data_IF_098670431688
#
_entry.id   IF_098670431688
#
_cell.length_a   1.000
_cell.length_b   1.000
_cell.length_c   1.000
_cell.angle_alpha   90.00
_cell.angle_beta   90.00
_cell.angle_gamma   90.00
#
_symmetry.space_group_name_H-M   'P 1'
#
loop_
_entity.id
_entity.type
_entity.pdbx_description
1 polymer ?
#
# COMPACT_ATOMS: atom_id res chain seq x y z
N UNK A 1 20.38 3.95 16.04
CA UNK A 1 18.70 4.37 15.86
C UNK A 1 18.36 5.36 16.79
N UNK A 2 18.97 5.78 18.03
CA UNK A 2 18.52 6.37 19.59
C UNK A 2 19.26 7.84 19.01
N UNK A 3 20.41 7.75 18.45
CA UNK A 3 21.25 8.94 18.14
C UNK A 3 20.73 9.46 16.50
N UNK A 4 19.89 9.04 15.75
CA UNK A 4 19.45 9.09 14.73
C UNK A 4 17.95 10.59 14.72
N UNK A 5 17.59 9.16 15.96
CA UNK A 5 16.01 10.14 16.22
C UNK A 5 16.47 11.42 17.29
N UNK A 6 17.24 11.59 17.85
CA UNK A 6 17.87 12.52 18.52
C UNK A 6 18.50 13.84 17.48
N UNK A 7 19.24 13.18 16.67
CA UNK A 7 19.91 14.24 15.63
C UNK A 7 18.68 14.86 14.87
N UNK A 8 17.32 14.36 14.33
CA UNK A 8 16.43 14.70 13.31
C UNK A 8 15.48 15.50 14.88
N UNK A 9 15.45 14.93 15.38
CA UNK A 9 14.61 15.89 16.54
C UNK A 9 15.42 17.56 17.20
N UNK A 10 16.46 17.03 17.19
CA UNK A 10 17.68 18.42 17.79
C UNK A 10 17.81 19.32 15.94
N UNK A 11 17.64 18.81 14.70
CA UNK A 11 18.02 19.15 13.71
C UNK A 11 16.56 20.27 13.68
N UNK A 12 15.02 19.66 13.63
CA UNK A 12 13.97 20.15 13.76
C UNK A 12 13.63 21.37 15.06
N UNK A 13 14.32 21.36 16.11
CA UNK A 13 14.03 21.95 17.01
C UNK A 13 14.82 23.13 16.75
N UNK A 14 16.59 23.43 15.80
CA UNK A 14 17.40 23.88 15.85
C UNK A 14 16.48 25.26 14.37
N UNK A 15 16.20 24.33 13.53
CA UNK A 15 15.71 24.94 12.74
C UNK A 15 14.51 25.62 12.90
N UNK A 16 13.50 25.01 14.20
CA UNK A 16 12.38 25.63 14.16
C UNK A 16 12.95 27.16 14.97
N UNK A 17 13.78 27.16 15.85
CA UNK A 17 14.37 28.86 16.58
C UNK A 17 14.84 29.09 15.40
N UNK A 18 15.55 29.24 14.71
CA UNK A 18 16.29 30.24 13.89
C UNK A 18 15.41 31.03 12.89
N UNK A 19 13.99 30.37 13.07
CA UNK A 19 13.45 31.78 12.42
C UNK A 19 12.11 32.32 13.09
N UNK A 20 12.15 32.14 14.23
CA UNK A 20 11.64 32.58 14.97
C UNK A 20 10.36 34.04 15.38
N UNK A 21 10.51 34.72 14.38
CA UNK A 21 8.85 35.16 14.40
C UNK A 21 7.44 34.91 13.76
N UNK A 22 7.07 35.10 14.98
CA UNK A 22 5.31 34.68 14.92
C UNK A 22 4.54 35.90 13.64
N UNK A 23 4.14 34.99 13.21
CA UNK A 23 2.67 36.15 12.16
C UNK A 23 1.41 35.58 12.88
N UNK A 24 0.57 36.47 13.68
CA UNK A 24 -0.28 36.36 13.95
C UNK A 24 -1.42 34.91 13.58
N UNK A 25 -2.07 34.36 14.54
CA UNK A 25 -3.14 33.48 14.68
C UNK A 25 -4.45 33.52 13.67
N UNK A 26 -4.67 34.78 13.57
CA UNK A 26 -5.69 35.42 12.64
C UNK A 26 -5.87 37.17 13.19
N UNK A 27 -6.27 38.13 12.22
CA UNK A 27 -6.34 39.36 12.09
C UNK A 27 -8.20 39.33 12.47
N UNK A 28 -8.85 38.74 13.21
CA UNK A 28 -10.45 38.90 12.98
C UNK A 28 -11.11 38.51 14.33
N UNK A 29 -11.28 40.06 14.68
CA UNK A 29 -12.50 40.67 16.35
C UNK A 29 -12.53 39.25 17.25
N UNK A 30 -12.28 39.70 18.67
CA UNK A 30 -12.14 39.43 19.60
C UNK A 30 -13.49 39.25 20.42
N UNK A 31 -14.81 38.59 19.77
CA UNK A 31 -16.00 38.15 19.96
C UNK A 31 -16.47 37.29 20.17
N UNK A 32 -15.85 36.25 20.01
CA UNK A 32 -16.48 34.81 19.96
C UNK A 32 -15.93 34.45 21.59
N UNK A 33 -16.65 33.49 21.99
CA UNK A 33 -16.76 32.89 23.38
C UNK A 33 -15.37 31.63 23.31
N UNK A 34 -14.95 31.66 21.99
CA UNK A 34 -13.40 30.75 22.07
C UNK A 34 -12.15 30.91 21.23
N UNK A 35 -12.12 32.54 21.88
CA UNK A 35 -11.16 33.38 20.98
C UNK A 35 -9.34 32.42 20.78
N UNK A 36 -9.74 31.62 21.71
CA UNK A 36 -8.01 30.90 21.65
C UNK A 36 -8.31 29.83 20.40
N UNK A 37 -8.87 29.26 20.08
CA UNK A 37 -9.48 27.95 18.74
C UNK A 37 -9.71 29.18 17.16
N UNK A 38 -9.94 29.74 17.06
CA UNK A 38 -9.53 30.94 15.96
C UNK A 38 -8.66 30.47 15.26
N UNK A 39 -8.53 29.86 14.06
CA UNK A 39 -7.24 30.70 13.05
C UNK A 39 -6.06 29.05 13.72
N UNK A 40 -6.20 28.11 14.20
CA UNK A 40 -5.74 27.17 14.73
C UNK A 40 -6.23 25.48 14.46
N UNK A 41 -7.20 25.79 13.98
CA UNK A 41 -7.60 24.29 12.90
C UNK A 41 -7.53 24.51 11.54
N UNK A 42 -7.08 22.93 11.41
CA UNK A 42 -6.63 22.75 10.19
C UNK A 42 -7.52 21.51 9.23
N UNK A 43 -8.12 21.66 8.73
CA UNK A 43 -8.60 20.06 7.90
C UNK A 43 -7.76 19.92 6.83
N UNK A 44 -7.11 19.17 6.90
CA UNK A 44 -6.27 18.86 5.43
C UNK A 44 -7.02 17.15 4.47
N UNK A 45 -6.87 16.98 3.70
CA UNK A 45 -7.24 15.86 2.94
C UNK A 45 -6.24 15.58 1.84
N UNK A 46 -5.29 14.44 2.04
CA UNK A 46 -4.40 14.03 1.31
C UNK A 46 -4.62 12.92 0.65
N UNK A 47 -4.53 13.86 -0.77
CA UNK A 47 -4.69 12.24 -2.06
C UNK A 47 -2.87 11.38 -2.22
N UNK A 48 -3.13 10.33 -1.39
CA UNK A 48 -1.78 9.15 -1.36
C UNK A 48 -2.51 8.15 -1.57
N UNK A 49 -2.78 7.60 -2.16
CA UNK A 49 -3.48 5.76 -2.61
C UNK A 49 -2.51 4.95 -2.34
N UNK A 50 -1.15 5.34 -1.25
CA UNK A 50 -0.28 4.67 -0.64
C UNK A 50 0.53 3.52 -1.92
N UNK A 51 0.49 2.01 -1.21
CA UNK A 51 0.17 1.17 -1.70
C UNK A 51 -0.45 0.46 -2.47
N UNK A 52 -1.44 0.76 -2.54
CA UNK A 52 -3.00 -0.09 -3.19
C UNK A 52 -2.73 0.74 -4.74
N UNK A 53 -2.13 2.08 -5.06
CA UNK A 53 -1.95 2.81 -6.23
C UNK A 53 -1.13 2.54 -6.89
N UNK A 54 0.13 1.79 -6.53
CA UNK A 54 1.00 0.98 -6.98
C UNK A 54 1.14 -0.31 -7.64
N UNK A 55 0.77 -1.26 -6.42
CA UNK A 55 0.80 -2.28 -6.59
C UNK A 55 0.32 -2.80 -7.78
N UNK A 56 -1.07 -2.83 -8.31
CA UNK A 56 -2.13 -3.53 -9.02
C UNK A 56 -1.79 -3.10 -10.11
N UNK A 57 -1.17 -1.49 -10.66
CA UNK A 57 -0.73 -1.91 -11.73
C UNK A 57 0.63 -2.12 -12.84
N UNK A 58 1.18 -1.97 -11.02
CA UNK A 58 2.76 -2.70 -11.53
C UNK A 58 2.37 -4.15 -11.59
N UNK A 59 1.94 -4.93 -11.23
CA UNK A 59 1.81 -6.30 -11.56
C UNK A 59 1.26 -6.67 -12.66
N UNK A 60 0.03 -5.51 -12.97
CA UNK A 60 -0.49 -5.98 -14.30
C UNK A 60 0.23 -5.75 -15.38
N UNK A 61 1.37 -4.74 -15.11
CA UNK A 61 2.15 -4.42 -16.43
C UNK A 61 3.49 -5.55 -16.52
N UNK A 62 3.89 -6.19 -15.27
CA UNK A 62 4.60 -7.35 -15.60
C UNK A 62 4.40 -8.36 -16.15
N UNK A 63 2.83 -8.47 -15.89
CA UNK A 63 2.46 -9.86 -16.44
C UNK A 63 1.75 -9.82 -17.60
N UNK A 64 1.46 -8.43 -18.07
CA UNK A 64 1.09 -7.92 -19.46
C UNK A 64 2.46 -8.06 -20.96
N UNK A 65 3.79 -7.78 -20.16
CA UNK A 65 4.73 -7.66 -20.63
C UNK A 65 6.04 -8.97 -19.96
N UNK A 66 5.70 -9.68 -19.59
CA UNK A 66 6.59 -10.71 -19.10
C UNK A 66 7.43 -11.38 -19.78
N UNK A 67 6.83 -11.49 -21.37
CA UNK A 67 7.99 -11.57 -22.04
C UNK A 67 9.69 -10.68 -22.33
N UNK A 68 8.89 -9.86 -22.08
CA UNK A 68 9.97 -8.60 -22.46
C UNK A 68 11.25 -8.30 -21.03
N UNK A 69 10.39 -8.58 -19.83
CA UNK A 69 10.68 -8.41 -18.53
C UNK A 69 11.92 -9.75 -18.83
N UNK A 70 11.47 -10.69 -19.10
CA UNK A 70 12.05 -12.22 -19.01
C UNK A 70 13.43 -12.16 -20.07
N UNK A 71 13.05 -11.69 -21.23
CA UNK A 71 14.09 -11.41 -22.19
C UNK A 71 15.37 -9.64 -21.63
N UNK A 72 14.98 -9.06 -20.72
CA UNK A 72 16.13 -8.17 -20.40
C UNK A 72 16.83 -8.82 -18.93
N UNK A 73 15.78 -9.54 -18.20
CA UNK A 73 16.58 -10.66 -17.19
C UNK A 73 17.28 -11.58 -18.15
N UNK A 74 17.67 -12.11 -19.15
CA UNK A 74 18.43 -13.24 -19.93
C UNK A 74 17.80 -14.40 -19.46
N UNK A 75 16.41 -14.52 -18.79
CA UNK A 75 15.53 -15.74 -18.18
C UNK A 75 15.02 -16.68 -19.39
N UNK A 76 15.39 -17.89 -19.95
CA UNK A 76 14.74 -18.45 -20.62
C UNK A 76 13.46 -19.22 -19.83
N UNK A 77 12.30 -18.74 -20.09
CA UNK A 77 11.03 -19.19 -19.42
C UNK A 77 10.63 -20.94 -19.46
N UNK A 78 11.14 -21.16 -20.92
CA UNK A 78 10.53 -22.44 -21.58
C UNK A 78 9.00 -22.93 -21.30
N UNK A 79 8.92 -23.96 -20.74
CA UNK A 79 7.51 -24.31 -20.81
C UNK A 79 6.61 -23.42 -19.31
N UNK A 80 7.50 -22.84 -18.75
CA UNK A 80 6.88 -21.81 -17.80
C UNK A 80 5.90 -20.90 -18.30
N UNK A 81 6.65 -20.46 -19.70
CA UNK A 81 6.22 -19.62 -20.34
C UNK A 81 4.66 -19.68 -20.72
N UNK A 82 4.27 -21.32 -20.68
CA UNK A 82 3.29 -21.62 -21.86
C UNK A 82 1.99 -20.98 -20.19
N UNK A 83 2.09 -21.46 -19.30
CA UNK A 83 1.69 -21.26 -18.05
C UNK A 83 1.28 -19.89 -17.90
N UNK A 84 2.39 -19.02 -17.96
CA UNK A 84 1.79 -17.54 -17.69
C UNK A 84 1.07 -17.17 -18.91
N UNK A 85 1.52 -18.14 -20.11
CA UNK A 85 0.48 -17.01 -21.45
C UNK A 85 -1.07 -17.28 -21.03
N UNK A 86 -1.52 -18.58 -19.97
CA UNK A 86 -2.38 -18.97 -19.47
C UNK A 86 -3.13 -17.72 -18.53
N UNK A 87 -2.25 -17.52 -18.33
CA UNK A 87 -2.70 -16.32 -16.76
C UNK A 87 -3.73 -14.92 -17.25
N UNK A 88 -4.81 -15.14 -16.54
CA UNK A 88 -5.42 -13.70 -17.00
C UNK A 88 -5.56 -12.74 -15.73
N UNK A 89 -4.67 -11.89 -15.39
CA UNK A 89 -4.06 -11.30 -13.95
C UNK A 89 -4.93 -9.65 -14.34
N UNK A 90 -5.74 -9.73 -13.14
CA UNK A 90 -6.60 -8.77 -12.70
C UNK A 90 -5.91 -7.80 -11.62
N UNK A 91 -5.30 -6.79 -11.43
CA UNK A 91 -5.24 -6.11 -10.72
C UNK A 91 -6.27 -4.89 -10.38
N UNK A 92 -6.87 -4.74 -9.48
CA UNK A 92 -7.63 -3.09 -8.98
C UNK A 92 -7.53 -2.24 -7.86
N UNK A 93 -7.81 -1.14 -7.63
CA UNK A 93 -7.75 -0.60 -6.64
C UNK A 93 -8.74 0.35 -6.76
N UNK A 94 -8.72 1.00 -5.22
CA UNK A 94 -9.38 2.18 -4.84
C UNK A 94 -8.98 3.05 -3.25
N UNK A 95 -9.08 3.80 -3.09
CA UNK A 95 -8.83 4.02 -1.64
C UNK A 95 -9.56 5.77 -1.74
N UNK A 96 -9.92 5.95 -0.14
CA UNK A 96 -10.42 7.54 0.30
C UNK A 96 -8.93 8.27 0.55
N UNK A 97 -9.12 9.36 0.33
CA UNK A 97 -8.11 10.22 0.92
C UNK A 97 -7.85 10.38 2.00
N UNK A 98 -6.96 10.49 2.59
CA UNK A 98 -6.68 10.24 4.07
C UNK A 98 -6.52 11.65 4.32
N UNK A 99 -7.88 11.65 5.41
CA UNK A 99 -8.18 12.98 6.32
C UNK A 99 -7.65 13.26 7.04
N UNK A 100 -7.55 14.08 7.61
CA UNK A 100 -6.67 14.50 8.84
C UNK A 100 -7.07 16.22 9.64
N UNK A 101 -7.34 16.15 11.09
CA UNK A 101 -7.56 17.16 11.24
C UNK A 101 -6.06 17.56 11.95
N UNK A 102 -5.76 18.58 12.40
CA UNK A 102 -4.71 19.80 12.95
C UNK A 102 -5.25 20.60 13.59
N UNK A 103 -5.05 20.33 15.44
CA UNK A 103 -5.22 21.69 15.97
C UNK A 103 -3.88 22.32 16.44
N UNK A 104 -3.45 23.62 16.31
CA UNK A 104 -2.53 24.34 16.59
C UNK A 104 -2.18 25.12 18.01
N UNK A 105 -1.44 23.85 18.90
CA UNK A 105 -1.31 23.93 20.32
C UNK A 105 -0.65 25.28 20.45
N UNK A 106 0.68 25.53 19.60
CA UNK A 106 1.32 26.80 19.31
C UNK A 106 1.28 27.13 17.55
N UNK A 107 1.50 28.80 17.69
CA UNK A 107 1.76 29.47 16.46
C UNK A 107 2.73 27.75 15.25
N UNK A 108 3.52 27.12 16.02
CA UNK A 108 4.22 26.21 15.02
C UNK A 108 4.35 24.62 15.33
N UNK A 109 3.64 24.09 16.58
CA UNK A 109 3.13 23.35 16.66
C UNK A 109 1.52 22.85 16.59
N UNK A 110 1.39 21.88 15.83
CA UNK A 110 0.22 21.43 15.97
C UNK A 110 -0.13 19.70 16.39
N UNK A 111 -1.51 19.47 17.38
CA UNK A 111 -1.68 17.79 17.06
C UNK A 111 -2.67 17.50 16.05
N UNK A 112 -2.36 16.65 15.07
CA UNK A 112 -3.12 15.54 14.17
C UNK A 112 -3.58 14.23 14.42
N UNK A 113 -4.53 14.57 13.83
CA UNK A 113 -5.46 13.26 13.93
C UNK A 113 -5.87 13.02 12.84
N UNK A 114 -5.53 11.92 11.91
CA UNK A 114 -5.98 11.55 10.56
C UNK A 114 -6.80 9.63 10.47
N UNK A 115 -7.20 9.61 9.43
CA UNK A 115 -7.77 8.50 8.74
C UNK A 115 -7.99 8.18 7.39
N UNK A 116 -7.85 7.05 6.96
CA UNK A 116 -7.54 6.37 5.11
C UNK A 116 -8.06 5.69 5.55
N UNK A 117 -8.61 5.15 4.17
CA UNK A 117 -8.64 3.41 3.62
C UNK A 117 -7.92 3.53 2.20
N UNK A 118 -7.37 2.26 2.31
CA UNK A 118 -6.62 1.94 1.23
C UNK A 118 -7.15 -0.01 1.07
N UNK A 119 -7.72 0.21 -0.16
CA UNK A 119 -7.77 -1.42 -0.57
C UNK A 119 -7.08 -1.38 -2.03
N UNK A 120 -6.82 -2.91 -2.45
CA UNK A 120 -6.40 -3.27 -3.61
C UNK A 120 -6.66 -5.11 -3.45
N UNK A 121 -6.87 -5.22 -4.99
CA UNK A 121 -7.47 -6.60 -4.88
C UNK A 121 -6.68 -7.06 -6.31
N UNK A 122 -6.31 -8.69 -6.49
CA UNK A 122 -5.68 -9.01 -7.52
C UNK A 122 -6.60 -10.51 -7.65
N UNK A 123 -6.71 -10.78 -9.19
CA UNK A 123 -7.32 -11.77 -9.18
C UNK A 123 -6.57 -12.57 -10.50
N UNK A 124 -5.88 -13.53 -10.12
CA UNK A 124 -5.40 -14.65 -11.15
C UNK A 124 -6.65 -15.91 -11.29
N UNK A 125 -6.01 -15.92 -12.60
CA UNK A 125 -7.47 -16.55 -13.82
C UNK A 125 -6.89 -17.40 -14.86
N UNK A 126 -6.89 -18.97 -14.81
CA UNK A 126 -6.85 -19.68 -16.35
C UNK A 126 -8.40 -20.28 -16.91
N UNK A 127 -8.75 -20.00 -17.60
CA UNK A 127 -10.04 -20.14 -18.22
C UNK A 127 -9.74 -22.02 -18.03
N UNK A 128 -10.97 -22.55 -18.16
CA UNK A 128 -11.37 -23.70 -18.55
C UNK A 128 -10.50 -24.62 -19.53
N UNK A 129 -10.65 -23.86 -20.97
CA UNK A 129 -10.43 -24.30 -22.17
C UNK A 129 -8.73 -24.03 -22.25
N UNK A 130 -7.73 -23.31 -21.47
CA UNK A 130 -6.51 -23.21 -21.63
C UNK A 130 -6.14 -24.37 -20.48
N UNK A 131 -6.68 -24.54 -19.38
CA UNK A 131 -6.61 -25.32 -18.24
C UNK A 131 -6.05 -26.67 -18.75
N UNK A 132 -7.52 -27.33 -19.55
CA UNK A 132 -7.28 -28.32 -20.48
C UNK A 132 -6.29 -28.86 -21.28
N UNK A 133 -5.82 -27.62 -22.11
CA UNK A 133 -4.48 -27.79 -23.16
C UNK A 133 -3.10 -27.59 -21.91
N UNK A 134 -3.65 -27.14 -20.95
CA UNK A 134 -1.81 -27.09 -20.05
C UNK A 134 -1.42 -28.45 -19.53
N UNK A 135 -2.84 -28.94 -19.02
CA UNK A 135 -3.25 -30.34 -18.51
C UNK A 135 -2.68 -31.72 -19.26
N UNK A 136 -3.26 -31.28 -20.56
CA UNK A 136 -2.84 -31.93 -22.09
C UNK A 136 -1.39 -32.11 -22.05
N UNK A 137 -0.80 -31.28 -21.64
CA UNK A 137 0.63 -30.82 -22.15
C UNK A 137 1.54 -31.81 -21.26
N UNK A 138 1.10 -32.21 -19.61
CA UNK A 138 1.86 -32.80 -19.03
C UNK A 138 1.74 -33.56 -19.31
N UNK A 139 1.30 -35.09 -20.25
CA UNK A 139 0.93 -35.83 -20.38
C UNK A 139 1.71 -36.69 -21.14
N UNK A 140 2.72 -37.83 -21.51
CA UNK A 140 3.66 -37.92 -22.38
C UNK A 140 2.90 -38.12 -23.28
N UNK A 141 3.15 -37.60 -24.87
CA UNK A 141 2.77 -38.39 -25.53
C UNK A 141 3.22 -39.89 -26.43
N UNK A 142 2.03 -40.58 -25.94
CA UNK A 142 2.11 -42.01 -26.33
C UNK A 142 0.79 -42.45 -27.42
N UNK A 143 1.14 -42.31 -28.75
CA UNK A 143 0.07 -42.22 -29.36
C UNK A 143 -1.54 -42.78 -29.24
N UNK A 144 -2.12 -42.56 -30.23
CA UNK A 144 -3.42 -43.01 -30.25
C UNK A 144 -4.40 -42.98 -28.55
N UNK A 145 -3.46 -43.17 -27.63
CA UNK A 145 -4.29 -43.11 -25.92
C UNK A 145 -4.40 -41.32 -25.28
N UNK A 146 -3.22 -41.20 -26.03
CA UNK A 146 -3.35 -39.07 -25.56
C UNK A 146 -4.51 -38.37 -25.84
N UNK A 147 -5.22 -39.28 -27.06
CA UNK A 147 -6.55 -38.17 -27.61
C UNK A 147 -7.77 -38.82 -26.64
N UNK A 148 -7.76 -40.23 -26.17
CA UNK A 148 -8.63 -40.71 -25.43
C UNK A 148 -8.35 -40.30 -23.93
N UNK A 149 -7.20 -40.21 -23.29
CA UNK A 149 -7.00 -39.45 -21.90
C UNK A 149 -7.12 -38.10 -21.96
N UNK A 150 -7.03 -37.13 -22.78
CA UNK A 150 -7.09 -35.74 -23.10
C UNK A 150 -8.93 -35.13 -22.65
N UNK A 151 -9.35 -35.86 -23.41
CA UNK A 151 -11.30 -36.14 -23.60
C UNK A 151 -11.76 -36.41 -22.37
N UNK A 152 -11.44 -37.27 -21.71
CA UNK A 152 -11.68 -37.81 -20.02
C UNK A 152 -11.12 -36.41 -19.20
N UNK A 153 -9.84 -36.03 -19.40
CA UNK A 153 -9.65 -34.76 -18.93
C UNK A 153 -10.47 -33.29 -18.63
N UNK A 154 -11.21 -33.17 -19.78
CA UNK A 154 -11.97 -31.86 -19.92
C UNK A 154 -13.47 -32.63 -19.68
N UNK A 155 -13.87 -33.50 -19.13
CA UNK A 155 -15.12 -33.87 -18.14
C UNK A 155 -14.86 -33.58 -16.78
N UNK A 156 -13.58 -34.54 -16.27
CA UNK A 156 -12.87 -34.50 -15.07
C UNK A 156 -12.48 -32.32 -14.64
N UNK A 157 -12.20 -31.70 -15.32
CA UNK A 157 -11.94 -30.18 -15.33
C UNK A 157 -13.39 -29.75 -15.33
N UNK A 158 -14.15 -29.42 -13.59
CA UNK A 158 -15.25 -29.00 -13.47
C UNK A 158 -15.80 -27.46 -13.67
N UNK A 159 -14.27 -26.54 -13.43
CA UNK A 159 -14.56 -25.00 -13.73
C UNK A 159 -12.86 -24.17 -14.21
N UNK A 160 -13.13 -23.18 -13.91
CA UNK A 160 -12.25 -22.44 -14.12
C UNK A 160 -10.96 -22.13 -12.86
N UNK A 161 -9.79 -22.35 -12.94
CA UNK A 161 -8.92 -21.80 -12.18
C UNK A 161 -8.42 -20.71 -11.41
N UNK A 162 -9.30 -19.97 -10.54
CA UNK A 162 -8.81 -18.99 -9.96
C UNK A 162 -8.35 -18.27 -8.78
N UNK A 163 -7.53 -17.37 -8.66
CA UNK A 163 -6.94 -17.55 -6.95
C UNK A 163 -7.21 -15.48 -7.00
N UNK A 164 -8.04 -15.28 -5.94
CA UNK A 164 -8.95 -13.72 -5.57
C UNK A 164 -8.11 -13.37 -4.16
N UNK A 165 -7.37 -12.26 -4.45
CA UNK A 165 -6.19 -11.92 -3.26
C UNK A 165 -7.36 -10.27 -2.84
N UNK A 166 -7.95 -9.47 -1.77
CA UNK A 166 -8.42 -8.64 -1.36
C UNK A 166 -7.85 -8.38 -0.34
N UNK A 167 -6.89 -7.13 -0.17
CA UNK A 167 -6.22 -6.24 0.96
C UNK A 167 -6.88 -4.91 1.18
N UNK A 168 -7.32 -5.02 2.22
CA UNK A 168 -7.46 -3.66 2.74
C UNK A 168 -7.42 -2.91 4.23
N UNK A 169 -6.49 -1.88 3.77
CA UNK A 169 -5.80 -0.96 5.24
C UNK A 169 -6.50 0.15 5.18
N UNK A 170 -7.10 -0.14 6.64
CA UNK A 170 -7.29 1.01 7.90
C UNK A 170 -6.20 1.97 8.28
N UNK A 171 -6.05 2.92 8.26
CA UNK A 171 -4.86 3.32 8.81
C UNK A 171 -5.30 4.80 9.72
N UNK A 172 -5.34 4.47 10.87
CA UNK A 172 -5.58 5.71 11.96
C UNK A 172 -4.54 6.16 12.66
N UNK A 173 -4.11 7.96 12.59
CA UNK A 173 -3.06 7.97 12.69
C UNK A 173 -2.96 9.35 14.03
N UNK A 174 -1.95 9.46 15.05
CA UNK A 174 -2.26 10.60 15.56
C UNK A 174 -0.15 11.09 15.56
N UNK A 175 -0.47 12.44 15.33
CA UNK A 175 0.93 12.82 15.47
C UNK A 175 1.12 14.41 15.92
N UNK A 176 2.56 14.82 15.76
CA UNK A 176 2.64 15.85 16.49
C UNK A 176 3.14 17.08 15.04
N UNK A 177 2.79 17.85 14.10
CA UNK A 177 3.06 18.78 13.01
C UNK A 177 3.83 19.51 13.68
N UNK A 178 5.13 20.05 13.03
CA UNK A 178 5.82 21.27 13.22
C UNK A 178 5.70 21.92 12.44
N UNK A 179 5.80 23.50 12.05
CA UNK A 179 6.00 23.90 10.94
C UNK A 179 7.36 24.85 11.27
N UNK A 180 7.98 24.66 10.19
CA UNK A 180 9.01 25.70 9.66
C UNK A 180 8.48 26.75 8.75
N UNK A 181 9.85 27.42 8.52
CA UNK A 181 10.33 28.91 7.49
C UNK A 181 9.18 30.02 7.98
N UNK A 182 9.42 31.16 7.23
CA UNK A 182 9.11 32.36 8.00
C UNK A 182 7.48 32.62 7.56
N UNK A 183 6.94 32.05 6.66
CA UNK A 183 5.75 31.55 6.24
C UNK A 183 5.26 30.03 6.40
N UNK A 184 5.79 29.38 7.02
CA UNK A 184 5.49 28.23 8.12
C UNK A 184 5.12 27.22 6.71
N UNK A 185 5.93 27.37 5.87
CA UNK A 185 5.89 26.90 4.61
C UNK A 185 6.86 24.59 4.59
N UNK A 186 7.33 24.89 5.78
CA UNK A 186 7.79 23.43 5.68
C UNK A 186 7.03 22.77 6.78
N UNK A 187 6.85 21.98 6.73
CA UNK A 187 6.00 20.97 7.50
C UNK A 187 6.75 19.34 7.70
N UNK A 188 7.15 19.52 8.90
CA UNK A 188 7.85 18.26 9.67
C UNK A 188 6.29 17.45 10.63
N UNK A 189 5.90 16.26 10.04
CA UNK A 189 4.66 15.16 11.00
C UNK A 189 5.48 13.98 11.48
N UNK A 190 5.19 13.93 12.60
CA UNK A 190 5.84 12.41 13.38
C UNK A 190 4.02 11.94 13.85
N UNK A 191 4.09 10.65 13.42
CA UNK A 191 2.93 10.30 13.27
C UNK A 191 2.92 9.12 13.88
N UNK A 192 2.46 8.58 14.74
CA UNK A 192 1.96 7.16 15.42
C UNK A 192 0.57 6.70 14.82
N UNK A 193 1.13 5.45 13.71
CA UNK A 193 -0.17 4.84 13.35
C UNK A 193 -0.77 3.61 13.82
N UNK A 194 -1.81 3.14 14.49
CA UNK A 194 -2.61 2.10 13.73
C UNK A 194 -3.33 1.34 13.02
N UNK A 195 -2.83 0.72 12.23
CA UNK A 195 -3.77 0.39 11.27
C UNK A 195 -4.30 -1.92 11.09
N UNK A 196 -5.17 -1.47 10.60
CA UNK A 196 -5.83 -2.71 10.60
C UNK A 196 -5.80 -3.14 8.44
N UNK A 197 -5.46 -4.48 8.98
CA UNK A 197 -4.72 -4.88 7.49
C UNK A 197 -5.91 -6.14 7.60
N UNK A 198 -7.08 -6.27 6.52
CA UNK A 198 -8.05 -7.10 6.67
C UNK A 198 -7.59 -7.58 4.68
N UNK A 199 -7.27 -9.37 5.10
CA UNK A 199 -7.22 -9.71 3.80
C UNK A 199 -8.29 -10.93 3.80
N UNK A 200 -8.57 -10.78 2.45
CA UNK A 200 -9.37 -12.03 2.10
C UNK A 200 -8.73 -12.69 0.86
N UNK A 201 -8.43 -13.69 1.02
CA UNK A 201 -8.24 -14.94 0.24
C UNK A 201 -8.84 -16.22 -0.42
N UNK A 202 -8.78 -16.15 -1.75
CA UNK A 202 -10.23 -17.20 -2.03
C UNK A 202 -9.34 -17.57 -3.70
N UNK A 203 -9.14 -18.92 -3.13
CA UNK A 203 -9.02 -20.10 -4.06
C UNK A 203 -9.81 -20.93 -4.98
N UNK A 204 -9.95 -21.46 -6.12
CA UNK A 204 -10.54 -22.74 -6.09
C UNK A 204 -9.57 -22.83 -7.86
N UNK A 205 -9.89 -24.47 -7.74
CA UNK A 205 -8.50 -25.10 -9.00
C UNK A 205 -9.61 -25.59 -9.46
N UNK A 206 -9.46 -25.50 -10.35
CA UNK A 206 -10.27 -26.47 -11.84
C UNK A 206 -9.72 -27.93 -11.79
N UNK A 207 -8.75 -28.81 -11.52
CA UNK A 207 -8.44 -29.75 -11.90
C UNK A 207 -8.58 -30.45 -10.61
N UNK A 208 -8.37 -29.69 -9.35
CA UNK A 208 -8.31 -30.54 -8.11
C UNK A 208 -9.58 -30.36 -7.11
N UNK A 209 -10.14 -29.76 -8.08
CA UNK A 209 -11.28 -29.22 -7.25
C UNK A 209 -11.44 -28.48 -5.85
N UNK A 210 -10.25 -27.97 -5.52
CA UNK A 210 -10.14 -27.61 -3.81
C UNK A 210 -10.60 -26.45 -3.68
N UNK A 211 -11.49 -25.72 -3.18
CA UNK A 211 -11.60 -24.78 -2.66
C UNK A 211 -11.38 -24.06 -1.41
N UNK A 212 -10.51 -23.12 -1.41
CA UNK A 212 -10.29 -22.30 -0.01
C UNK A 212 -10.67 -20.91 0.02
N UNK A 213 -11.15 -20.85 1.31
CA UNK A 213 -11.54 -19.26 1.32
C UNK A 213 -10.66 -19.06 3.06
N UNK A 214 -9.79 -17.68 2.89
CA UNK A 214 -9.17 -17.52 4.29
C UNK A 214 -9.40 -15.90 4.24
N UNK A 215 -9.83 -15.10 5.93
CA UNK A 215 -10.05 -14.07 5.99
C UNK A 215 -9.62 -14.03 7.12
N UNK A 216 -8.36 -13.03 7.05
CA UNK A 216 -8.13 -12.85 7.86
C UNK A 216 -7.51 -11.02 8.17
N UNK A 217 -7.75 -10.76 9.65
CA UNK A 217 -7.57 -9.24 10.49
C UNK A 217 -6.27 -9.27 11.32
N UNK A 218 -5.50 -8.38 10.94
CA UNK A 218 -4.08 -7.77 11.30
C UNK A 218 -4.57 -6.72 12.22
N UNK A 219 -4.17 -6.45 13.46
CA UNK A 219 -3.86 -5.20 13.78
C UNK A 219 -2.29 -4.67 13.52
N UNK A 220 -1.56 -3.89 12.84
CA UNK A 220 -0.23 -3.41 12.56
C UNK A 220 -0.47 -1.89 13.29
N UNK A 221 1.29 -1.32 13.74
CA UNK A 221 1.18 0.13 14.12
C UNK A 221 2.68 0.32 13.60
N UNK A 222 2.56 1.65 13.36
CA UNK A 222 3.99 2.37 13.01
C UNK A 222 3.91 3.26 13.95
N UNK A 223 6.07 3.83 13.21
CA UNK A 223 6.05 5.60 13.65
C UNK A 223 6.37 5.56 12.12
N UNK A 224 5.99 6.67 11.64
CA UNK A 224 6.29 7.24 10.67
C UNK A 224 6.75 8.80 10.77
N UNK A 225 7.78 9.83 9.67
CA UNK A 225 8.07 11.36 9.86
C UNK A 225 7.57 11.19 8.57
N UNK A 226 7.22 12.60 8.52
CA UNK A 226 7.01 12.51 7.18
C UNK A 226 7.27 14.49 6.65
N UNK A 227 8.01 14.60 5.46
CA UNK A 227 9.08 16.06 5.33
C UNK A 227 7.79 16.52 3.92
N UNK A 228 7.44 17.55 4.38
CA UNK A 228 6.53 18.02 3.11
C UNK A 228 6.95 19.66 3.55
N UNK A 229 6.26 20.65 2.40
CA UNK A 229 5.64 22.36 2.30
C UNK A 229 4.14 22.18 2.22
N UNK A 230 4.05 23.29 2.70
CA UNK A 230 2.58 24.08 2.44
C UNK A 230 2.79 25.38 1.44
N UNK A 231 1.58 25.43 0.42
CA UNK A 231 1.59 26.96 0.30
C UNK A 231 -0.06 27.55 0.11
N UNK A 232 0.29 28.53 0.61
CA UNK A 232 -1.23 29.50 0.75
C UNK A 232 -1.83 30.13 -0.42
N UNK A 233 -2.58 29.47 -0.76
CA UNK A 233 -3.77 29.68 -2.09
C UNK A 233 -4.03 31.32 -1.63
N UNK A 234 -3.77 32.43 -2.28
CA UNK A 234 -4.23 33.99 -2.13
C UNK A 234 -3.57 34.64 -0.88
N UNK A 235 -2.29 34.82 -0.93
CA UNK A 235 -1.28 35.79 0.66
C UNK A 235 -2.20 36.79 1.37
N UNK A 236 -2.80 37.03 -0.10
CA UNK A 236 -2.85 38.92 0.08
C UNK A 236 -4.48 39.10 0.23
N UNK A 237 -5.28 37.78 0.53
CA UNK A 237 -6.58 38.31 0.63
C UNK A 237 -6.78 37.56 2.07
N UNK A 238 -7.30 38.54 2.85
CA UNK A 238 -8.08 38.08 4.32
C UNK A 238 -9.15 36.80 4.37
N UNK A 239 -9.56 36.09 4.28
CA UNK A 239 -10.60 35.40 4.27
C UNK A 239 -10.67 34.66 5.59
N UNK A 240 -11.97 34.34 5.96
CA UNK A 240 -12.46 33.84 7.15
C UNK A 240 -11.22 32.01 7.22
N UNK A 241 -11.40 31.54 6.28
CA UNK A 241 -11.19 30.26 5.34
C UNK A 241 -9.36 30.81 4.90
N UNK A 242 -8.82 30.08 5.19
CA UNK A 242 -7.43 30.09 4.04
C UNK A 242 -6.92 28.70 3.94
N UNK A 243 -7.03 28.44 2.24
CA UNK A 243 -7.26 27.37 1.48
C UNK A 243 -5.20 27.39 1.49
N UNK A 244 -4.93 26.08 1.22
CA UNK A 244 -3.21 25.71 1.31
C UNK A 244 -3.44 24.81 -0.18
N UNK A 245 -2.26 24.51 -0.33
CA UNK A 245 -2.00 23.22 -1.18
C UNK A 245 -0.71 22.19 -0.29
N UNK A 246 -1.08 21.36 -0.06
CA UNK A 246 0.03 20.51 1.16
C UNK A 246 1.14 19.26 -0.38
N UNK A 247 2.15 19.90 0.23
CA UNK A 247 3.30 18.48 -0.68
C UNK A 247 3.95 18.42 0.24
N UNK A 248 3.85 16.76 0.03
CA UNK A 248 4.58 15.69 0.77
C UNK A 248 5.80 15.08 0.25
N UNK A 249 6.24 15.32 0.37
CA UNK A 249 8.03 14.72 -0.50
C UNK A 249 7.82 13.05 -0.13
N UNK A 250 8.17 13.32 1.17
CA UNK A 250 8.74 11.88 1.74
C UNK A 250 7.96 11.99 2.99
N UNK A 251 7.29 10.55 3.37
CA UNK A 251 7.68 9.32 4.15
C UNK A 251 8.09 8.56 4.81
N UNK A 252 8.79 8.23 5.57
CA UNK A 252 9.43 7.27 6.16
C UNK A 252 9.49 6.54 7.46
N UNK A 253 8.84 5.19 7.60
CA UNK A 253 8.16 4.94 8.71
C UNK A 253 8.96 3.45 8.86
N UNK A 254 8.39 2.66 9.89
CA UNK A 254 9.40 1.66 10.18
C UNK A 254 7.71 1.17 11.55
N UNK A 255 6.80 -0.08 10.53
CA UNK A 255 6.30 -1.06 11.32
C UNK A 255 6.81 -1.46 12.88
N UNK A 256 6.43 -1.28 13.77
CA UNK A 256 6.99 -1.88 15.26
C UNK A 256 6.21 -3.26 15.38
N UNK A 257 5.06 -3.02 14.45
CA UNK A 257 4.27 -4.85 14.24
C UNK A 257 3.56 -4.59 12.80
N UNK A 258 4.05 -5.76 12.05
CA UNK A 258 4.17 -6.11 10.76
C UNK A 258 2.93 -7.09 10.47
N UNK A 259 2.12 -6.73 9.57
CA UNK A 259 1.24 -7.99 9.53
C UNK A 259 1.97 -8.73 8.04
N UNK A 260 2.64 -8.37 7.07
CA UNK A 260 3.40 -8.62 6.38
C UNK A 260 3.83 -10.19 5.77
N UNK A 261 4.07 -10.72 7.15
CA UNK A 261 4.52 -12.57 7.22
C UNK A 261 3.33 -12.80 6.85
N UNK A 262 2.49 -12.66 7.81
CA UNK A 262 1.03 -13.35 7.65
C UNK A 262 0.20 -13.34 6.40
N UNK A 263 0.26 -12.14 5.74
CA UNK A 263 -0.07 -11.70 4.75
C UNK A 263 0.22 -12.74 3.42
N UNK A 264 1.81 -12.58 3.13
CA UNK A 264 2.84 -13.35 2.64
C UNK A 264 2.55 -14.27 2.37
N UNK A 265 2.62 -15.49 3.80
CA UNK A 265 2.21 -17.24 4.12
C UNK A 265 0.54 -16.90 3.51
N UNK A 266 -0.50 -16.46 3.65
CA UNK A 266 -1.86 -16.42 3.28
C UNK A 266 -2.05 -16.02 1.56
N UNK A 267 -1.26 -15.49 0.89
CA UNK A 267 -0.87 -15.38 -0.52
C UNK A 267 0.19 -16.69 -0.97
N UNK A 268 0.86 -16.81 -0.37
CA UNK A 268 1.84 -18.35 -1.00
C UNK A 268 0.87 -19.54 -0.75
N UNK A 269 0.26 -19.48 0.37
CA UNK A 269 -0.68 -20.73 0.22
C UNK A 269 -1.73 -20.79 -0.33
N UNK A 270 -2.28 -19.58 -0.64
CA UNK A 270 -3.34 -20.04 -1.99
C UNK A 270 -2.56 -19.83 -3.74
N UNK A 271 -1.57 -19.20 -3.45
CA UNK A 271 -0.75 -19.49 -5.08
C UNK A 271 -0.48 -21.34 -5.25
N UNK A 272 -0.47 -21.72 -3.99
CA UNK A 272 0.31 -23.23 -3.98
C UNK A 272 -0.81 -24.22 -4.70
N UNK A 273 -2.18 -23.66 -3.97
CA UNK A 273 -3.35 -24.39 -4.01
C UNK A 273 -3.71 -24.03 -5.71
N UNK A 274 -3.77 -22.94 -6.31
CA UNK A 274 -4.03 -22.50 -7.70
C UNK A 274 -3.33 -23.25 -8.94
N UNK A 275 -2.10 -23.44 -8.21
CA UNK A 275 -0.84 -24.33 -9.45
C UNK A 275 -1.01 -25.87 -8.76
N UNK A 276 -1.87 -25.81 -7.95
CA UNK A 276 -1.85 -27.82 -7.17
C UNK A 276 -2.17 -28.78 -8.96
N UNK A 277 -1.57 -29.66 -9.33
CA UNK A 277 -1.83 -30.69 -10.12
C UNK A 277 -1.31 -29.60 -11.84
N UNK A 278 -0.97 -28.74 -11.65
CA UNK A 278 -0.40 -27.83 -12.93
C UNK A 278 0.97 -27.56 -13.09
N UNK A 279 1.73 -27.17 -11.58
CA UNK A 279 3.10 -26.61 -10.89
C UNK A 279 2.50 -26.74 -10.17
N UNK A 280 4.76 -27.75 -9.63
CA UNK A 280 4.98 -27.48 -7.47
C UNK A 280 5.38 -25.91 -7.77
N UNK A 281 4.04 -24.87 -7.02
CA UNK A 281 4.64 -23.89 -7.23
C UNK A 281 5.52 -23.37 -5.77
N UNK A 282 4.76 -24.72 -4.73
CA UNK A 282 5.49 -24.49 -3.25
C UNK A 282 6.66 -24.72 -3.09
N UNK A 283 7.58 -25.58 -4.60
CA UNK A 283 8.72 -25.80 -4.21
C UNK A 283 9.66 -24.54 -4.59
N UNK A 284 8.58 -23.33 -5.62
CA UNK A 284 9.44 -22.31 -6.20
C UNK A 284 9.40 -21.05 -5.29
N UNK A 285 8.33 -20.97 -4.30
CA UNK A 285 7.95 -19.97 -3.52
C UNK A 285 8.82 -20.56 -1.88
N UNK A 286 9.55 -20.30 -1.36
CA UNK A 286 10.33 -19.97 -0.45
C UNK A 286 9.13 -19.77 1.31
N UNK A 287 8.93 -20.10 2.19
CA UNK A 287 8.46 -19.90 3.06
C UNK A 287 8.98 -18.61 3.94
N UNK A 288 8.37 -17.78 4.63
CA UNK A 288 8.71 -16.71 5.57
C UNK A 288 9.90 -16.76 6.08
N UNK A 289 9.55 -18.06 7.26
CA UNK A 289 10.67 -18.46 8.15
C UNK A 289 12.03 -18.71 7.37
N UNK A 290 12.07 -19.20 5.86
CA UNK A 290 13.28 -19.88 5.31
C UNK A 290 14.23 -18.41 4.94
N UNK A 291 13.41 -16.98 4.73
CA UNK A 291 14.29 -15.58 4.36
C UNK A 291 14.91 -15.24 5.95
N UNK A 292 16.47 -15.22 5.54
CA UNK A 292 17.02 -14.50 6.21
C UNK A 292 16.64 -12.96 7.23
N UNK A 293 16.47 -12.90 8.35
CA UNK A 293 16.38 -12.53 9.70
C UNK A 293 16.00 -11.06 9.51
N UNK A 294 17.18 -10.29 8.47
CA UNK A 294 17.00 -8.88 8.13
C UNK A 294 15.79 -8.94 7.40
N UNK A 295 15.18 -10.09 6.09
CA UNK A 295 14.26 -9.53 5.87
C UNK A 295 13.01 -8.96 6.88
N UNK A 296 12.91 -9.03 7.86
CA UNK A 296 11.55 -8.67 8.71
C UNK A 296 12.30 -7.37 9.09
N UNK A 297 13.51 -6.54 9.10
CA UNK A 297 13.61 -5.64 9.21
C UNK A 297 13.23 -4.67 8.42
N UNK A 298 13.61 -5.02 6.60
CA UNK A 298 13.35 -4.40 5.66
C UNK A 298 12.00 -4.19 5.14
N UNK A 299 11.34 -5.33 5.41
CA UNK A 299 9.99 -5.20 4.91
C UNK A 299 9.08 -4.81 6.43
N UNK A 300 9.25 -3.99 7.34
CA UNK A 300 8.67 -3.62 8.27
C UNK A 300 9.18 -2.03 7.91
N UNK A 301 10.15 -1.70 6.91
CA UNK A 301 10.12 -0.24 6.14
C UNK A 301 8.77 0.41 6.16
N UNK A 302 8.34 1.13 6.15
CA UNK A 302 7.26 1.69 5.82
C UNK A 302 7.90 2.98 4.74
N UNK A 303 7.79 3.08 3.40
CA UNK A 303 8.20 3.91 2.44
C UNK A 303 7.36 4.82 1.60
N UNK A 304 7.04 6.26 1.70
CA UNK A 304 6.52 6.39 0.17
C UNK A 304 7.10 7.85 -0.30
N UNK A 305 7.34 7.47 -1.58
CA UNK A 305 7.93 7.97 -2.20
C UNK A 305 7.47 8.66 -3.55
N UNK A 306 6.26 9.52 -3.27
CA UNK A 306 5.67 10.30 -4.20
C UNK A 306 5.13 11.41 -3.80
N UNK A 307 5.12 12.22 -4.39
CA UNK A 307 5.01 13.60 -3.53
C UNK A 307 3.55 13.40 -3.50
N UNK A 308 3.04 13.53 -2.38
CA UNK A 308 1.69 14.06 -1.84
C UNK A 308 0.95 15.08 -1.93
N UNK A 309 0.41 15.29 -2.80
CA UNK A 309 -0.42 16.39 -3.13
C UNK A 309 -1.55 16.31 -1.93
N UNK A 310 -1.80 17.48 -1.64
CA UNK A 310 -2.97 17.53 -0.29
C UNK A 310 -3.55 18.87 -0.86
N UNK A 311 -4.84 19.07 0.08
CA UNK A 311 -5.65 20.74 0.46
C UNK A 311 -5.66 20.61 1.56
N UNK A 312 -5.73 22.04 2.09
CA UNK A 312 -5.53 22.01 3.56
C UNK A 312 -6.63 23.43 3.81
N UNK A 313 -7.66 23.47 4.67
CA UNK A 313 -8.14 24.87 5.02
C UNK A 313 -8.10 25.18 6.44
N UNK A 314 -7.86 26.36 6.39
CA UNK A 314 -7.43 27.13 7.74
C UNK A 314 -8.44 28.25 8.34
N UNK A 315 -9.17 27.33 9.69
CA UNK A 315 -10.04 28.34 10.17
C UNK A 315 -9.90 28.60 11.64
#
# INVERSE_FOLDING_TARGET
>A
MKKILTAIIVFNISFINLYANGIALSTQSDTNTYSWIKGRQIVSVNLSPGYAGLFPPMLNTIFDNYETFSGLLGVDLGESAKFINALDVKGSFWYVPNISYTLLLHPRIGVEIGFGVQAMSFQLAIPKDKVVDLAGSLLPSSGNTGNIIGNNIGSLIGSDTYLKASLIYFPVTIGVKFYGGKKREVVNTFRFGIEALMSDIETENGISGLKTKRHTIDATMYLSYELGWTIELFPHKEWPVKPYIDISILEIGYYIRSGMSGVYGDIREGITFFGSGLVDVGAVIPSWNSFPVWLNYVSAIRFSLFPRIGFSLRF
#
